data_IF_030033204406
#
_entry.id   IF_030033204406
#
_cell.length_a   1.000
_cell.length_b   1.000
_cell.length_c   1.000
_cell.angle_alpha   90.00
_cell.angle_beta   90.00
_cell.angle_gamma   90.00
#
_symmetry.space_group_name_H-M   'P 1'
#
loop_
_entity.id
_entity.type
_entity.pdbx_description
1 polymer ?
#
# COMPACT_ATOMS: atom_id res chain seq x y z
N UNK A 1 9.08 6.31 -1.01
CA UNK A 1 8.11 6.13 -1.78
C UNK A 1 6.82 5.21 -0.67
N UNK A 2 6.45 6.41 -0.26
CA UNK A 2 5.37 6.66 0.72
C UNK A 2 3.74 6.05 -0.05
N UNK A 3 3.33 4.95 0.24
CA UNK A 3 2.33 4.21 -0.11
C UNK A 3 1.48 4.44 1.21
N UNK A 4 0.46 5.34 1.19
CA UNK A 4 -0.46 6.29 2.55
C UNK A 4 -1.48 4.30 2.09
N UNK A 5 -1.64 3.91 3.30
CA UNK A 5 -2.84 2.94 3.98
C UNK A 5 -3.92 3.71 3.90
N UNK A 6 -4.88 3.22 3.29
CA UNK A 6 -6.42 3.74 2.89
C UNK A 6 -6.96 2.53 4.24
N UNK A 7 -7.01 3.29 5.59
CA UNK A 7 -7.73 3.06 6.09
C UNK A 7 -9.48 3.33 6.58
N UNK A 8 -10.00 2.56 5.59
CA UNK A 8 -11.61 2.31 5.65
C UNK A 8 -12.24 3.13 6.77
N UNK A 9 -12.21 4.66 7.16
CA UNK A 9 -13.09 5.06 8.58
C UNK A 9 -14.21 5.73 8.00
N UNK A 10 -15.78 4.56 8.86
CA UNK A 10 -16.93 5.11 8.17
C UNK A 10 -17.34 6.55 8.94
N UNK A 11 -17.32 7.85 8.65
CA UNK A 11 -17.50 8.61 8.81
C UNK A 11 -19.07 9.19 10.03
N UNK A 12 -18.89 10.27 10.70
CA UNK A 12 -19.63 11.00 11.25
C UNK A 12 -19.15 12.43 10.98
N UNK A 13 -19.91 13.18 10.53
CA UNK A 13 -19.54 14.29 9.62
C UNK A 13 -19.71 15.82 10.78
N UNK A 14 -18.40 16.16 10.50
CA UNK A 14 -18.10 17.56 11.53
C UNK A 14 -19.22 18.65 11.32
N UNK A 15 -19.42 19.31 12.20
CA UNK A 15 -20.34 20.90 12.27
C UNK A 15 -19.39 22.05 11.91
N UNK A 16 -19.33 22.94 11.94
CA UNK A 16 -18.30 24.23 11.33
C UNK A 16 -18.25 24.71 12.78
N UNK A 17 -16.95 24.60 13.46
CA UNK A 17 -16.28 25.58 14.21
C UNK A 17 -16.96 27.35 14.79
N UNK A 18 -17.37 27.68 15.48
CA UNK A 18 -17.52 29.02 15.83
C UNK A 18 -15.96 29.50 16.55
N UNK A 19 -15.91 30.37 16.34
CA UNK A 19 -14.57 31.51 17.15
C UNK A 19 -15.08 31.33 18.75
N UNK A 20 -14.56 30.42 19.92
CA UNK A 20 -14.92 31.23 21.15
C UNK A 20 -14.16 32.17 21.52
N UNK A 21 -14.38 32.91 22.09
CA UNK A 21 -13.70 34.16 22.97
C UNK A 21 -13.22 34.13 24.08
N UNK A 22 -11.90 34.39 24.47
CA UNK A 22 -10.95 33.79 25.93
C UNK A 22 -11.69 34.17 26.99
N UNK A 23 -11.50 32.42 27.48
CA UNK A 23 -12.10 32.33 28.88
C UNK A 23 -10.93 32.51 29.45
N UNK A 24 -10.71 33.00 30.58
CA UNK A 24 -9.68 33.22 31.67
C UNK A 24 -9.11 31.29 32.29
N UNK A 25 -7.94 31.16 32.88
CA UNK A 25 -7.78 30.07 33.64
C UNK A 25 -8.48 29.88 34.48
N UNK A 26 -9.49 29.33 34.62
CA UNK A 26 -9.91 28.45 35.92
C UNK A 26 -9.35 27.59 36.83
N UNK A 27 -9.18 27.93 37.86
CA UNK A 27 -7.82 27.16 38.83
C UNK A 27 -8.51 25.71 39.00
N UNK A 28 -6.84 25.21 39.23
CA UNK A 28 -7.37 23.57 39.05
C UNK A 28 -8.53 22.71 39.57
N UNK A 29 -9.74 22.55 39.44
CA UNK A 29 -10.67 21.74 40.03
C UNK A 29 -9.59 20.49 40.58
N UNK A 30 -9.97 19.64 41.57
CA UNK A 30 -9.31 18.50 42.42
C UNK A 30 -10.53 17.64 41.17
N UNK A 31 -9.87 16.75 40.67
CA UNK A 31 -10.82 15.92 39.63
C UNK A 31 -11.37 14.76 40.76
N UNK A 32 -12.70 14.90 40.31
CA UNK A 32 -13.71 14.41 40.88
C UNK A 32 -13.63 13.12 40.32
N UNK A 33 -13.52 11.31 41.03
CA UNK A 33 -13.60 10.68 40.37
C UNK A 33 -14.69 9.71 40.42
N UNK A 34 -15.46 10.87 39.40
CA UNK A 34 -16.83 10.45 38.71
C UNK A 34 -16.58 9.93 37.79
N UNK A 35 -17.58 8.70 37.11
CA UNK A 35 -17.91 7.86 36.08
C UNK A 35 -17.34 8.68 35.06
N UNK A 36 -17.78 10.30 34.78
CA UNK A 36 -17.48 10.98 33.05
C UNK A 36 -16.04 11.08 33.20
N UNK A 37 -15.33 11.11 34.17
CA UNK A 37 -13.78 11.14 33.98
C UNK A 37 -13.22 10.55 33.87
N UNK A 38 -12.98 9.14 34.26
CA UNK A 38 -12.76 8.30 34.20
C UNK A 38 -13.06 7.27 32.42
N UNK A 39 -14.23 7.33 32.43
CA UNK A 39 -14.62 7.32 30.76
C UNK A 39 -13.52 8.31 29.75
N UNK A 40 -13.46 9.38 29.70
CA UNK A 40 -12.77 10.49 29.59
C UNK A 40 -11.19 10.12 29.03
N UNK A 41 -10.96 9.82 30.37
CA UNK A 41 -8.92 9.20 30.50
C UNK A 41 -9.05 8.11 29.81
N UNK A 42 -10.03 6.83 29.76
CA UNK A 42 -10.04 6.01 29.21
C UNK A 42 -9.70 6.03 27.69
N UNK A 43 -10.57 6.81 27.05
CA UNK A 43 -10.56 7.15 25.52
C UNK A 43 -10.20 8.15 25.21
N UNK A 44 -9.25 8.68 26.60
CA UNK A 44 -7.79 9.66 25.83
C UNK A 44 -6.82 8.88 24.72
N UNK A 45 -5.81 9.29 24.12
CA UNK A 45 -4.52 9.12 23.34
C UNK A 45 -3.36 9.01 24.30
N UNK A 46 -3.17 9.91 25.99
CA UNK A 46 -2.10 9.86 26.48
C UNK A 46 -2.47 8.44 26.91
N UNK A 47 -1.03 7.31 27.41
CA UNK A 47 -0.75 6.38 27.54
C UNK A 47 -1.21 6.26 29.03
N UNK A 48 0.04 7.41 29.75
CA UNK A 48 -0.20 7.56 30.85
C UNK A 48 -1.25 7.59 31.76
N UNK A 49 -2.39 8.80 31.01
CA UNK A 49 -3.76 9.36 31.58
C UNK A 49 -4.02 7.84 31.22
N UNK A 50 -4.49 6.66 30.53
CA UNK A 50 -4.92 5.41 30.68
C UNK A 50 -4.11 4.75 31.67
N UNK A 51 -3.08 4.33 32.23
CA UNK A 51 -2.11 3.76 32.78
C UNK A 51 -2.98 4.23 33.99
N UNK A 52 -2.90 5.47 34.60
CA UNK A 52 -3.83 5.94 35.58
C UNK A 52 -5.32 5.31 35.66
N UNK A 53 -5.96 5.79 34.67
CA UNK A 53 -7.39 5.21 34.98
C UNK A 53 -8.02 4.07 35.25
N UNK A 54 -6.84 3.14 34.90
CA UNK A 54 -6.76 1.58 34.89
C UNK A 54 -6.52 1.30 36.03
N UNK A 55 -5.40 1.87 36.49
CA UNK A 55 -4.96 1.55 37.81
C UNK A 55 -5.83 1.86 39.11
N UNK A 56 -6.69 2.79 39.06
CA UNK A 56 -7.78 3.64 39.51
C UNK A 56 -8.68 2.54 39.75
N UNK A 57 -9.38 2.38 38.62
CA UNK A 57 -10.23 1.12 38.38
C UNK A 57 -10.18 0.01 38.85
N UNK A 58 -8.85 -0.60 39.06
CA UNK A 58 -8.59 -1.87 39.44
C UNK A 58 -8.38 -1.76 40.77
N UNK A 59 -7.68 -0.48 41.43
CA UNK A 59 -7.97 -0.21 43.09
C UNK A 59 -9.38 -0.31 43.64
N UNK A 60 -10.37 0.18 42.75
CA UNK A 60 -11.70 0.06 43.40
C UNK A 60 -12.21 -1.19 44.26
N UNK A 61 -12.84 -1.07 45.35
CA UNK A 61 -13.40 -1.57 45.89
C UNK A 61 -14.65 -2.48 44.89
N UNK A 62 -14.54 -3.83 44.92
CA UNK A 62 -15.06 -4.77 44.18
C UNK A 62 -17.16 -4.36 44.30
N UNK A 63 -17.82 -3.66 45.35
CA UNK A 63 -19.16 -3.36 45.25
C UNK A 63 -19.16 -2.23 44.77
N UNK A 64 -17.92 -1.40 44.24
CA UNK A 64 -18.29 0.20 43.78
C UNK A 64 -18.13 -0.08 42.17
N UNK A 65 -17.85 -0.96 42.06
CA UNK A 65 -17.30 -1.18 40.42
C UNK A 65 -18.51 -1.14 39.38
N UNK A 66 -18.06 0.42 38.29
CA UNK A 66 -19.58 0.23 37.27
C UNK A 66 -19.45 -0.70 36.31
N UNK A 67 -19.60 -1.63 35.99
CA UNK A 67 -19.71 -2.85 34.99
C UNK A 67 -19.46 -2.05 33.10
N UNK A 68 -19.45 -0.53 32.88
CA UNK A 68 -19.39 0.15 31.88
C UNK A 68 -17.82 0.53 31.92
N UNK A 69 -17.59 1.35 32.90
CA UNK A 69 -16.31 1.36 33.28
C UNK A 69 -15.38 0.10 33.29
N UNK A 70 -15.50 -0.67 33.87
CA UNK A 70 -14.51 -1.83 34.28
C UNK A 70 -14.48 -2.45 32.37
N UNK A 71 -15.46 -2.62 31.95
CA UNK A 71 -15.44 -2.99 30.36
C UNK A 71 -14.80 -1.78 29.40
N UNK A 72 -14.81 -0.58 29.35
CA UNK A 72 -14.25 0.52 28.92
C UNK A 72 -12.33 0.07 29.55
N UNK A 73 -12.29 -0.44 30.41
CA UNK A 73 -11.15 -0.15 30.92
C UNK A 73 -10.04 -1.03 30.25
N UNK A 74 -11.00 -2.46 30.53
CA UNK A 74 -10.79 -3.67 29.77
C UNK A 74 -10.30 -3.28 27.96
N UNK A 75 -10.98 -2.89 27.54
CA UNK A 75 -10.68 -2.60 26.30
C UNK A 75 -9.74 -1.50 25.60
N UNK A 76 -9.44 -0.56 27.08
CA UNK A 76 -7.95 0.36 26.94
C UNK A 76 -6.27 -0.33 26.94
N UNK A 77 -6.71 -1.39 28.09
CA UNK A 77 -5.76 -2.28 28.33
C UNK A 77 -5.56 -3.05 27.14
N UNK A 78 -6.31 -3.78 26.67
CA UNK A 78 -6.46 -4.89 25.27
C UNK A 78 -6.08 -3.19 24.09
N UNK A 79 -6.38 -2.52 23.83
CA UNK A 79 -6.54 -1.93 22.53
C UNK A 79 -4.79 -0.40 22.47
N UNK A 80 -4.83 -0.16 23.62
CA UNK A 80 -3.81 1.22 24.01
C UNK A 80 -2.42 0.71 24.89
N UNK A 81 -2.89 -0.11 26.10
CA UNK A 81 -1.82 -0.43 26.85
C UNK A 81 -1.22 -1.83 26.72
N UNK A 82 -1.80 -2.41 25.18
CA UNK A 82 -1.25 -3.59 24.69
C UNK A 82 -0.89 -4.75 25.91
N UNK A 83 -1.85 -5.18 26.91
CA UNK A 83 -1.81 -5.65 28.04
C UNK A 83 -2.85 -6.88 27.95
N UNK A 84 -3.22 -7.53 27.58
CA UNK A 84 -4.21 -8.78 27.31
C UNK A 84 -4.07 -9.03 28.96
N UNK A 85 -3.32 -9.62 29.87
CA UNK A 85 -3.66 -10.11 31.13
C UNK A 85 -4.52 -9.05 32.23
N UNK A 86 -4.08 -7.76 31.67
CA UNK A 86 -4.89 -6.79 32.86
C UNK A 86 -6.45 -6.67 31.72
N UNK A 87 -6.38 -7.18 31.10
CA UNK A 87 -7.65 -7.01 30.01
C UNK A 87 -8.30 -8.02 30.80
N UNK A 88 -7.95 -9.65 30.96
CA UNK A 88 -9.08 -10.24 31.05
C UNK A 88 -8.99 -10.51 32.29
N UNK A 89 -8.21 -10.05 33.35
CA UNK A 89 -8.62 -9.78 34.78
C UNK A 89 -9.91 -9.06 35.10
N UNK A 90 -9.81 -7.63 33.99
CA UNK A 90 -11.18 -6.89 34.53
C UNK A 90 -12.12 -7.08 33.54
N UNK A 91 -12.15 -7.94 32.48
CA UNK A 91 -13.00 -9.06 32.09
C UNK A 91 -13.46 -9.86 32.97
N UNK A 92 -12.98 -10.58 33.53
CA UNK A 92 -13.53 -11.63 34.46
C UNK A 92 -14.06 -10.88 35.44
N UNK A 93 -13.63 -10.41 36.28
CA UNK A 93 -14.26 -9.18 37.02
C UNK A 93 -15.67 -8.48 36.60
N UNK A 94 -16.13 -8.24 35.83
CA UNK A 94 -17.65 -7.98 34.91
C UNK A 94 -17.95 -9.01 35.14
N UNK A 95 -17.66 -10.68 34.78
CA UNK A 95 -18.46 -11.48 34.51
C UNK A 95 -18.77 -12.31 36.18
N UNK A 96 -17.94 -11.58 37.15
CA UNK A 96 -18.00 -12.53 38.47
C UNK A 96 -18.77 -11.78 39.33
N UNK A 97 -18.19 -10.14 39.11
CA UNK A 97 -19.08 -9.37 39.95
C UNK A 97 -20.50 -9.01 39.53
N UNK A 98 -20.59 -8.62 38.04
CA UNK A 98 -21.87 -8.04 37.35
C UNK A 98 -22.23 -9.04 36.46
N UNK A 99 -22.79 -10.25 36.84
CA UNK A 99 -23.47 -11.16 35.74
C UNK A 99 -24.42 -10.92 34.43
N UNK A 100 -25.53 -10.03 35.37
CA UNK A 100 -27.12 -9.57 34.60
C UNK A 100 -26.03 -8.30 33.98
N UNK A 101 -24.78 -7.75 33.83
CA UNK A 101 -24.89 -6.28 32.83
C UNK A 101 -25.16 -6.36 31.74
N UNK A 102 -25.78 -6.09 31.01
CA UNK A 102 -25.27 -5.73 29.55
C UNK A 102 -23.85 -6.21 28.52
N UNK A 103 -23.01 -5.52 29.68
CA UNK A 103 -21.82 -5.87 29.10
C UNK A 103 -20.73 -7.61 29.15
N UNK A 104 -21.85 -8.20 30.42
CA UNK A 104 -20.89 -9.40 30.94
C UNK A 104 -20.82 -10.28 30.10
N UNK A 105 -21.91 -10.56 28.58
CA UNK A 105 -21.96 -11.51 27.80
C UNK A 105 -20.41 -11.12 26.85
N UNK A 106 -20.23 -9.95 26.53
CA UNK A 106 -19.16 -9.47 25.78
C UNK A 106 -17.54 -9.45 26.20
N UNK A 107 -18.13 -8.98 27.63
CA UNK A 107 -16.62 -9.60 28.39
C UNK A 107 -16.39 -10.53 28.43
N UNK A 108 -17.01 -11.90 29.01
CA UNK A 108 -16.91 -13.22 28.54
C UNK A 108 -16.55 -13.51 27.59
N UNK A 109 -17.03 -13.19 26.44
CA UNK A 109 -16.17 -13.58 24.93
C UNK A 109 -14.94 -13.62 24.37
N UNK A 110 -14.79 -12.20 24.81
CA UNK A 110 -12.89 -11.40 24.93
C UNK A 110 -12.59 -11.69 25.88
N UNK A 111 -12.88 -12.32 27.05
CA UNK A 111 -11.73 -13.09 28.34
C UNK A 111 -11.66 -14.51 27.43
N UNK A 112 -11.92 -15.09 26.97
CA UNK A 112 -12.55 -16.44 26.71
C UNK A 112 -11.19 -16.86 25.16
N UNK A 113 -11.45 -15.55 24.41
CA UNK A 113 -10.71 -15.59 22.98
C UNK A 113 -9.04 -15.15 23.26
N UNK A 114 -9.23 -14.04 24.27
CA UNK A 114 -7.64 -13.77 25.05
C UNK A 114 -6.75 -14.94 25.78
N UNK A 115 -7.48 -15.68 26.38
CA UNK A 115 -7.32 -16.69 27.25
C UNK A 115 -6.57 -18.31 26.59
N UNK A 116 -7.30 -18.20 25.19
CA UNK A 116 -6.45 -18.77 23.76
C UNK A 116 -5.25 -18.39 23.96
N UNK A 117 -5.14 -16.82 23.85
CA UNK A 117 -3.23 -16.32 23.23
C UNK A 117 -3.19 -16.36 24.35
N UNK A 118 -3.37 -16.24 25.76
CA UNK A 118 -2.13 -16.02 26.78
C UNK A 118 -2.30 -17.42 27.70
N UNK A 119 -3.00 -18.51 27.35
CA UNK A 119 -3.11 -19.64 28.48
C UNK A 119 -4.48 -19.49 29.45
N UNK A 120 -4.40 -20.40 30.22
CA UNK A 120 -5.31 -20.37 31.35
C UNK A 120 -5.48 -19.51 32.31
N UNK A 121 -3.97 -19.64 32.74
CA UNK A 121 -3.63 -18.41 33.54
C UNK A 121 -2.45 -17.87 33.67
N UNK A 122 -2.39 -17.33 32.21
CA UNK A 122 -1.81 -16.22 32.00
C UNK A 122 0.00 -16.69 31.68
N UNK A 123 0.20 -17.84 31.09
CA UNK A 123 1.87 -18.43 31.16
C UNK A 123 2.57 -18.06 30.24
N UNK A 124 1.49 -16.92 29.18
CA UNK A 124 2.10 -16.46 27.68
C UNK A 124 1.58 -15.15 27.55
N UNK A 125 1.33 -14.54 28.86
CA UNK A 125 0.83 -13.15 28.64
C UNK A 125 1.84 -12.13 28.31
N UNK A 126 3.27 -12.51 28.87
CA UNK A 126 4.24 -11.46 28.42
C UNK A 126 4.82 -11.91 27.01
N UNK A 127 4.77 -12.64 26.72
CA UNK A 127 4.79 -13.25 24.91
C UNK A 127 3.52 -12.45 24.08
N UNK A 128 2.60 -12.75 24.71
CA UNK A 128 1.29 -11.79 24.00
C UNK A 128 1.19 -9.96 23.85
N UNK A 129 1.46 -10.04 24.90
CA UNK A 129 2.12 -8.44 25.20
C UNK A 129 3.08 -7.92 24.78
N UNK A 130 4.32 -8.79 24.64
CA UNK A 130 5.22 -8.03 23.13
C UNK A 130 5.02 -8.24 21.85
N UNK A 131 4.31 -9.15 21.41
CA UNK A 131 3.65 -9.36 20.06
C UNK A 131 2.97 -7.84 20.24
N UNK A 132 1.82 -7.43 20.93
CA UNK A 132 1.36 -6.64 20.81
C UNK A 132 2.23 -4.78 20.76
N UNK A 133 3.09 -5.01 21.06
CA UNK A 133 3.99 -4.17 21.38
C UNK A 133 4.48 -3.85 19.76
N UNK A 134 5.48 -5.31 19.56
CA UNK A 134 5.98 -5.37 18.37
C UNK A 134 5.52 -4.57 17.25
N UNK A 135 3.72 -4.99 16.93
CA UNK A 135 3.10 -4.54 16.19
C UNK A 135 2.52 -2.99 16.46
N UNK A 136 2.35 -2.61 17.35
CA UNK A 136 2.18 -0.95 17.76
C UNK A 136 3.40 -0.15 17.33
N UNK A 137 4.77 -0.42 17.30
CA UNK A 137 6.20 0.19 17.23
C UNK A 137 6.77 0.11 16.14
N UNK A 138 6.16 -0.84 15.25
CA UNK A 138 6.94 -1.74 13.90
C UNK A 138 7.93 -0.63 13.41
N UNK A 139 6.83 0.35 12.79
CA UNK A 139 7.42 1.31 11.79
C UNK A 139 7.96 2.58 12.68
N UNK A 140 8.62 2.34 13.70
CA UNK A 140 9.48 3.50 14.57
C UNK A 140 10.45 2.56 14.88
N UNK A 141 10.80 1.60 15.04
CA UNK A 141 11.98 0.61 14.94
C UNK A 141 12.41 0.21 13.71
N UNK A 142 14.10 -0.21 14.13
CA UNK A 142 14.55 -0.34 13.04
C UNK A 142 14.66 -1.63 12.89
N UNK A 143 14.71 -1.99 11.55
CA UNK A 143 13.87 -3.31 9.90
C UNK A 143 14.46 -4.56 11.37
N UNK A 144 15.91 -4.66 11.60
CA UNK A 144 16.62 -5.63 12.78
C UNK A 144 16.39 -5.94 13.72
N UNK A 145 15.97 -5.00 14.50
CA UNK A 145 15.15 -5.34 15.77
C UNK A 145 13.88 -5.67 15.54
N UNK A 146 13.26 -5.12 14.53
CA UNK A 146 11.42 -5.89 14.39
C UNK A 146 11.92 -7.49 13.65
N UNK A 147 12.67 -7.85 13.19
CA UNK A 147 12.94 -9.56 12.72
C UNK A 147 13.46 -9.85 13.68
N UNK A 148 14.19 -9.49 14.59
CA UNK A 148 14.55 -10.35 15.60
C UNK A 148 13.84 -10.45 16.73
N UNK A 149 12.81 -9.68 17.08
CA UNK A 149 11.86 -10.22 18.11
C UNK A 149 10.82 -10.98 17.13
N UNK A 150 10.32 -10.42 16.26
CA UNK A 150 9.23 -11.59 15.40
C UNK A 150 10.03 -12.76 15.64
N UNK A 151 11.56 -13.10 15.39
CA UNK A 151 11.42 -14.65 14.98
C UNK A 151 11.31 -15.08 16.41
N UNK A 152 11.82 -14.41 17.36
CA UNK A 152 12.00 -14.86 19.06
C UNK A 152 10.67 -15.49 18.99
N UNK A 153 9.45 -14.41 18.61
CA UNK A 153 7.89 -14.71 18.95
C UNK A 153 7.40 -15.89 18.03
N UNK A 154 7.70 -15.67 16.65
CA UNK A 154 7.58 -17.28 16.19
C UNK A 154 7.99 -17.89 15.99
N UNK A 155 9.45 -18.69 16.82
CA UNK A 155 9.86 -19.63 16.99
C UNK A 155 9.81 -20.03 18.50
N UNK A 156 8.88 -19.79 19.66
CA UNK A 156 8.42 -20.07 20.92
C UNK A 156 7.29 -20.59 21.04
N UNK A 157 7.19 -21.55 22.19
CA UNK A 157 6.28 -22.40 21.98
C UNK A 157 5.38 -22.21 22.96
N UNK A 158 3.97 -20.99 22.14
CA UNK A 158 3.35 -20.38 22.50
C UNK A 158 1.46 -20.65 21.55
N UNK A 159 0.40 -20.55 21.77
CA UNK A 159 -0.44 -20.39 20.70
C UNK A 159 -0.38 -19.31 19.50
N UNK A 160 -0.11 -18.42 20.19
CA UNK A 160 0.11 -16.69 19.20
C UNK A 160 1.56 -17.28 18.12
N UNK A 161 2.24 -18.34 18.50
CA UNK A 161 3.69 -18.44 17.45
C UNK A 161 3.14 -18.13 15.80
N UNK A 162 2.19 -18.90 15.53
CA UNK A 162 1.85 -18.80 13.88
C UNK A 162 1.22 -17.31 13.88
N UNK A 163 0.74 -16.44 14.60
CA UNK A 163 0.12 -15.21 14.52
C UNK A 163 1.76 -14.35 14.20
N UNK A 164 2.35 -14.34 15.06
CA UNK A 164 3.73 -13.80 15.37
C UNK A 164 4.42 -13.89 13.77
N UNK A 165 4.33 -15.31 13.22
CA UNK A 165 5.45 -15.35 12.26
C UNK A 165 4.39 -14.83 10.62
N UNK A 166 3.15 -14.76 10.97
CA UNK A 166 2.37 -14.10 9.65
C UNK A 166 2.52 -12.42 9.97
N UNK A 167 2.55 -12.38 10.79
CA UNK A 167 2.72 -10.42 10.91
C UNK A 167 3.68 -10.23 10.71
N UNK A 168 5.26 -11.18 10.93
CA UNK A 168 6.60 -10.27 10.63
C UNK A 168 6.70 -10.71 8.78
N UNK A 169 5.94 -11.91 8.22
CA UNK A 169 5.59 -12.38 6.83
C UNK A 169 5.25 -10.63 6.12
N UNK A 170 4.30 -10.50 6.52
CA UNK A 170 3.28 -9.40 6.08
C UNK A 170 3.91 -8.42 6.31
N UNK A 171 4.97 -8.28 7.39
CA UNK A 171 5.60 -6.94 7.51
C UNK A 171 6.93 -6.88 6.47
N UNK A 172 7.72 -7.91 6.47
CA UNK A 172 8.38 -8.28 5.39
C UNK A 172 8.04 -7.96 3.73
N UNK A 173 6.50 -8.21 3.56
CA UNK A 173 5.84 -7.73 2.66
C UNK A 173 6.21 -6.23 2.03
N UNK A 174 5.42 -5.64 3.11
CA UNK A 174 5.04 -4.04 3.12
C UNK A 174 6.46 -3.19 3.13
N UNK A 175 7.36 -3.75 3.42
CA UNK A 175 8.53 -3.24 3.43
C UNK A 175 9.23 -3.76 2.30
N UNK A 176 8.67 -4.87 0.95
CA UNK A 176 9.64 -4.87 -0.01
C UNK A 176 10.53 -5.79 -0.28
N UNK A 177 10.92 -6.42 1.03
CA UNK A 177 11.56 -7.85 0.87
C UNK A 177 11.12 -9.16 0.78
N UNK A 178 9.80 -8.62 -0.61
CA UNK A 178 9.16 -9.88 -1.13
C UNK A 178 9.59 -11.78 -0.87
N UNK A 179 11.27 -11.50 -1.52
CA UNK A 179 11.67 -12.64 -1.10
C UNK A 179 12.04 -13.79 0.20
N UNK A 180 11.98 -12.96 1.35
CA UNK A 180 11.91 -13.04 2.96
C UNK A 180 10.52 -13.58 2.66
N UNK A 181 9.81 -12.84 2.80
CA UNK A 181 8.17 -12.86 2.76
C UNK A 181 7.85 -14.39 2.12
N UNK A 182 8.29 -14.30 1.22
CA UNK A 182 7.84 -15.70 0.73
C UNK A 182 8.32 -16.97 1.77
N UNK A 183 9.86 -16.66 1.39
CA UNK A 183 10.04 -18.18 2.58
C UNK A 183 9.46 -18.13 4.16
N UNK A 184 9.05 -16.60 4.37
CA UNK A 184 8.40 -17.01 6.01
C UNK A 184 6.95 -17.60 5.70
N UNK A 185 6.32 -17.47 4.75
CA UNK A 185 4.84 -17.67 4.02
C UNK A 185 4.81 -19.27 3.87
N UNK A 186 5.92 -19.86 2.74
CA UNK A 186 6.59 -20.63 2.93
C UNK A 186 6.36 -21.72 3.85
N UNK A 187 7.42 -21.03 4.86
CA UNK A 187 7.30 -21.68 6.40
C UNK A 187 6.48 -21.88 7.17
N UNK A 188 5.40 -20.66 7.34
CA UNK A 188 3.51 -21.24 8.50
C UNK A 188 3.26 -22.15 7.15
N UNK A 189 3.19 -22.05 6.18
CA UNK A 189 2.56 -23.24 5.43
C UNK A 189 2.96 -24.60 5.90
N UNK A 190 4.35 -25.03 6.13
CA UNK A 190 4.93 -25.98 6.46
C UNK A 190 4.86 -26.72 7.72
N UNK A 191 4.82 -25.37 8.75
CA UNK A 191 4.68 -25.73 10.16
C UNK A 191 3.49 -26.04 10.61
N UNK A 192 2.39 -25.06 10.25
CA UNK A 192 0.92 -25.06 11.38
C UNK A 192 -0.38 -25.18 9.79
N UNK A 193 -0.32 -26.77 8.80
CA UNK A 193 -0.93 -26.74 7.49
C UNK A 193 -2.22 -27.11 8.11
N UNK A 194 -2.67 -26.78 9.23
CA UNK A 194 -4.11 -26.86 9.56
C UNK A 194 -4.83 -25.46 10.22
N UNK A 195 -3.77 -25.00 10.85
CA UNK A 195 -4.08 -23.76 11.22
C UNK A 195 -4.82 -22.62 10.66
N UNK A 196 -5.93 -21.46 10.72
CA UNK A 196 -6.31 -20.26 9.68
C UNK A 196 -5.52 -19.72 9.07
N UNK A 197 -4.24 -19.33 10.14
CA UNK A 197 -2.90 -18.81 9.47
C UNK A 197 -1.82 -19.26 8.80
N UNK A 198 -2.20 -20.64 8.54
CA UNK A 198 -1.69 -21.22 7.04
C UNK A 198 -2.38 -21.00 5.87
N UNK A 199 -4.01 -20.58 5.55
CA UNK A 199 -4.78 -20.09 4.37
C UNK A 199 -4.23 -18.53 3.93
N UNK A 200 -4.05 -17.74 5.64
CA UNK A 200 -3.65 -16.16 5.57
C UNK A 200 -2.11 -15.97 4.58
N UNK A 201 -1.80 -17.43 5.00
CA UNK A 201 0.07 -17.10 4.90
C UNK A 201 0.05 -17.64 3.08
N UNK A 202 -0.85 -17.99 2.81
CA UNK A 202 -0.85 -19.02 1.23
C UNK A 202 -1.31 -17.49 0.92
N UNK A 203 -2.56 -17.01 1.26
CA UNK A 203 -3.46 -15.25 0.45
C UNK A 203 -1.94 -14.60 0.55
N UNK A 204 -1.37 -14.56 1.63
CA UNK A 204 -0.03 -13.26 1.61
C UNK A 204 1.05 -13.54 0.66
N UNK A 205 1.38 -14.89 0.36
CA UNK A 205 2.44 -15.61 -0.95
C UNK A 205 1.49 -15.11 -1.90
N UNK A 206 0.56 -15.22 -1.74
CA UNK A 206 -0.03 -14.96 -3.37
C UNK A 206 -0.12 -13.35 -3.88
N UNK A 207 0.08 -12.87 -2.69
CA UNK A 207 -0.06 -11.14 -2.82
C UNK A 207 1.54 -10.86 -2.86
N UNK A 208 2.36 -11.57 -1.89
CA UNK A 208 3.86 -11.55 -2.64
C UNK A 208 4.56 -11.85 -3.90
N UNK A 209 3.62 -12.48 -4.21
CA UNK A 209 3.93 -12.97 -6.17
C UNK A 209 3.52 -11.90 -6.96
N UNK A 210 2.38 -11.53 -6.90
CA UNK A 210 1.87 -10.57 -7.39
C UNK A 210 2.78 -9.34 -7.11
N UNK A 211 3.10 -8.71 -6.20
CA UNK A 211 3.88 -7.56 -5.66
C UNK A 211 5.53 -8.03 -6.28
N UNK A 212 5.75 -9.06 -6.62
CA UNK A 212 7.10 -9.14 -7.54
C UNK A 212 6.91 -9.34 -8.87
N UNK A 213 5.77 -9.01 -9.09
CA UNK A 213 5.13 -9.26 -10.69
C UNK A 213 5.52 -11.18 -10.92
N UNK A 214 5.53 -12.05 -10.29
CA UNK A 214 5.30 -13.26 -10.66
C UNK A 214 4.26 -13.85 -10.98
N UNK A 215 3.59 -13.38 -12.29
CA UNK A 215 2.16 -13.92 -12.06
C UNK A 215 1.86 -15.41 -12.15
N UNK A 216 2.67 -16.01 -13.08
CA UNK A 216 2.46 -17.65 -12.72
C UNK A 216 2.94 -17.70 -11.59
N UNK A 217 3.58 -17.90 -10.55
CA UNK A 217 3.02 -18.18 -9.14
C UNK A 217 2.20 -17.77 -8.52
N UNK A 218 2.17 -16.92 -8.89
CA UNK A 218 0.54 -16.16 -8.60
C UNK A 218 -0.77 -17.11 -8.54
N UNK A 219 -0.52 -17.17 -9.54
CA UNK A 219 -1.39 -18.02 -10.70
C UNK A 219 -1.46 -19.29 -9.83
N UNK A 220 -0.44 -20.03 -9.61
CA UNK A 220 0.15 -20.91 -9.15
C UNK A 220 -0.52 -21.71 -7.80
N UNK A 221 -0.20 -20.64 -6.49
CA UNK A 221 -0.36 -20.20 -4.95
C UNK A 221 -1.75 -20.19 -4.87
N UNK A 222 -2.63 -19.34 -5.69
CA UNK A 222 -3.99 -18.94 -5.32
C UNK A 222 -4.84 -20.35 -5.89
N UNK A 223 -4.41 -20.68 -7.23
CA UNK A 223 -4.99 -22.30 -7.36
C UNK A 223 -5.07 -23.44 -5.94
N UNK A 224 -4.07 -23.12 -5.37
CA UNK A 224 -3.66 -24.10 -3.72
C UNK A 224 -4.82 -23.03 -2.60
N UNK A 225 -5.56 -22.68 -2.68
CA UNK A 225 -6.63 -21.87 -2.38
C UNK A 225 -7.70 -22.69 -2.13
N UNK A 226 -8.30 -22.75 -0.90
CA UNK A 226 -9.62 -24.04 -0.81
C UNK A 226 -10.65 -23.15 -0.86
N UNK A 227 -11.41 -24.07 -1.88
CA UNK A 227 -13.13 -23.66 -2.34
C UNK A 227 -14.14 -23.82 -1.65
N UNK A 228 -14.19 -24.44 -0.13
CA UNK A 228 -15.34 -25.15 0.32
C UNK A 228 -16.27 -24.09 1.06
N UNK A 229 -15.40 -22.90 1.66
CA UNK A 229 -15.92 -21.68 1.88
C UNK A 229 -15.82 -20.31 1.08
N UNK A 230 -17.17 -20.27 0.61
CA UNK A 230 -17.63 -19.35 -0.57
C UNK A 230 -16.49 -18.08 -0.26
N UNK A 231 -16.42 -17.59 1.22
CA UNK A 231 -15.15 -16.27 0.76
C UNK A 231 -14.27 -16.43 0.48
N UNK A 232 -13.66 -17.85 0.93
CA UNK A 232 -12.34 -18.40 -0.03
C UNK A 232 -12.12 -18.13 -1.05
N UNK A 233 -13.60 -18.94 -2.19
CA UNK A 233 -13.81 -18.72 -3.24
C UNK A 233 -13.58 -17.21 -3.96
N UNK A 234 -14.04 -16.58 -3.77
CA UNK A 234 -14.30 -14.91 -4.00
C UNK A 234 -13.09 -14.31 -3.63
N UNK A 235 -12.10 -14.79 -2.48
CA UNK A 235 -10.61 -14.12 -2.38
C UNK A 235 -9.50 -14.85 -3.59
N UNK A 236 -9.94 -16.11 -3.86
CA UNK A 236 -9.20 -16.74 -5.27
C UNK A 236 -9.58 -16.37 -6.23
N UNK A 237 -10.12 -16.27 -6.94
CA UNK A 237 -11.31 -16.17 -8.01
C UNK A 237 -10.48 -14.06 -8.48
N UNK A 238 -10.95 -13.45 -7.14
CA UNK A 238 -10.49 -12.08 -7.33
C UNK A 238 -8.61 -11.77 -7.50
N UNK A 239 -7.97 -12.99 -6.94
CA UNK A 239 -6.38 -12.96 -6.75
C UNK A 239 -6.09 -13.77 -8.21
N UNK A 240 -7.02 -14.94 -8.77
CA UNK A 240 -6.43 -14.98 -10.06
C UNK A 240 -6.86 -13.93 -11.15
N UNK A 241 -7.70 -13.12 -11.17
CA UNK A 241 -8.37 -12.36 -11.68
C UNK A 241 -6.89 -10.95 -11.76
N UNK A 242 -6.72 -10.93 -10.87
CA UNK A 242 -5.76 -9.85 -10.28
C UNK A 242 -4.42 -10.27 -11.09
N UNK A 243 -3.89 -11.56 -10.99
CA UNK A 243 -2.48 -12.21 -11.57
C UNK A 243 -3.19 -12.15 -13.38
N UNK A 244 -4.33 -12.73 -13.81
CA UNK A 244 -4.69 -12.31 -15.45
C UNK A 244 -4.40 -11.06 -15.70
N UNK A 245 -4.95 -10.23 -14.81
CA UNK A 245 -4.80 -8.27 -15.38
C UNK A 245 -3.46 -8.13 -15.52
N UNK A 246 -2.14 -8.45 -14.52
CA UNK A 246 -1.13 -7.98 -14.37
C UNK A 246 -0.17 -8.82 -15.72
N UNK A 247 -0.37 -9.99 -15.69
CA UNK A 247 0.01 -10.83 -17.05
C UNK A 247 -0.08 -9.82 -18.48
N UNK A 248 -1.59 -9.39 -18.61
CA UNK A 248 -1.92 -8.79 -19.89
C UNK A 248 -0.98 -7.34 -19.70
N UNK A 249 -1.32 -6.64 -18.42
CA UNK A 249 -0.14 -5.66 -18.74
C UNK A 249 1.14 -5.43 -18.67
N UNK A 250 1.53 -6.54 -18.33
CA UNK A 250 3.07 -7.14 -18.56
C UNK A 250 3.28 -7.14 -19.96
N UNK A 251 2.60 -7.71 -20.76
CA UNK A 251 2.66 -8.38 -22.19
C UNK A 251 2.58 -7.03 -22.63
N UNK A 252 1.55 -5.92 -22.94
CA UNK A 252 1.32 -4.70 -23.68
C UNK A 252 2.58 -3.42 -22.96
N UNK A 253 3.03 -3.82 -22.15
CA UNK A 253 3.84 -3.26 -21.39
C UNK A 253 5.33 -3.37 -22.14
N UNK A 254 5.11 -4.73 -22.80
CA UNK A 254 6.68 -5.13 -23.40
C UNK A 254 6.37 -5.02 -24.83
N UNK A 255 4.93 -5.00 -25.45
CA UNK A 255 4.76 -4.59 -26.69
C UNK A 255 4.85 -3.17 -27.04
N UNK A 256 4.79 -2.22 -25.94
CA UNK A 256 4.93 -0.76 -25.87
C UNK A 256 6.34 -0.90 -25.99
N UNK A 257 7.28 -1.34 -24.80
CA UNK A 257 8.34 -1.17 -25.54
C UNK A 257 8.89 -1.23 -26.63
N UNK A 258 8.94 -2.71 -27.07
CA UNK A 258 9.08 -2.99 -28.84
C UNK A 258 8.96 -2.01 -29.92
N UNK A 259 7.26 -1.56 -29.25
CA UNK A 259 7.11 -0.71 -30.70
C UNK A 259 7.83 0.72 -30.53
N UNK A 260 7.73 1.30 -29.14
CA UNK A 260 8.67 2.27 -29.00
C UNK A 260 10.24 2.09 -30.03
N UNK A 261 11.25 1.02 -29.46
CA UNK A 261 12.34 0.66 -30.24
C UNK A 261 12.15 0.54 -31.59
N UNK A 262 11.17 -0.10 -32.25
CA UNK A 262 10.76 -0.47 -33.87
C UNK A 262 10.51 0.90 -34.21
N UNK A 263 9.98 1.70 -33.58
CA UNK A 263 9.97 3.39 -33.90
C UNK A 263 11.00 4.04 -34.30
N UNK A 264 11.76 4.35 -33.10
CA UNK A 264 13.05 4.28 -33.10
C UNK A 264 13.87 4.16 -34.24
N UNK A 265 14.30 2.46 -34.21
CA UNK A 265 15.01 2.05 -34.82
C UNK A 265 15.07 2.13 -36.64
N UNK A 266 13.70 2.19 -36.97
CA UNK A 266 13.32 2.82 -38.44
C UNK A 266 13.14 3.67 -38.75
N UNK A 267 12.90 4.82 -37.55
CA UNK A 267 13.33 6.53 -38.33
C UNK A 267 15.09 6.63 -38.18
N UNK A 268 15.40 5.91 -37.14
CA UNK A 268 17.36 6.23 -37.34
C UNK A 268 17.65 5.55 -38.74
N UNK A 269 17.01 4.36 -38.96
CA UNK A 269 17.67 3.88 -40.38
C UNK A 269 17.01 4.36 -41.14
N UNK A 270 16.01 4.91 -41.13
CA UNK A 270 15.32 5.85 -42.78
C UNK A 270 16.23 7.40 -42.57
N UNK A 271 16.59 7.85 -41.15
CA UNK A 271 17.83 9.08 -41.70
C UNK A 271 18.93 8.61 -41.85
N UNK A 272 19.89 7.09 -41.45
CA UNK A 272 20.97 6.86 -41.74
C UNK A 272 21.34 6.61 -43.02
N UNK A 273 19.81 5.93 -43.68
CA UNK A 273 20.07 5.85 -45.49
C UNK A 273 19.73 7.20 -46.42
N UNK A 274 18.61 8.22 -45.98
CA UNK A 274 18.96 9.74 -46.33
C UNK A 274 20.02 10.05 -46.10
N UNK A 275 20.97 9.80 -45.00
CA UNK A 275 22.58 10.75 -44.69
C UNK A 275 23.52 9.86 -46.05
N UNK A 276 23.78 8.52 -45.65
CA UNK A 276 24.77 7.63 -46.40
C UNK A 276 24.06 8.30 -47.87
N UNK A 277 23.13 7.93 -48.49
CA UNK A 277 22.93 8.47 -49.74
C UNK A 277 22.88 10.03 -50.64
N UNK A 278 23.50 10.80 -49.64
CA UNK A 278 23.66 12.22 -49.44
C UNK A 278 24.95 12.75 -49.96
N UNK A 279 25.32 13.70 -50.92
CA UNK A 279 26.31 14.20 -51.61
C UNK A 279 27.50 14.69 -49.95
N UNK A 280 28.98 14.73 -50.48
CA UNK A 280 29.36 14.86 -49.02
C UNK A 280 29.73 15.78 -48.16
N UNK A 281 29.09 16.92 -48.93
CA UNK A 281 28.96 18.48 -48.42
C UNK A 281 27.81 19.02 -48.04
N UNK A 282 26.32 18.02 -48.43
CA UNK A 282 25.09 18.09 -47.59
C UNK A 282 25.05 17.33 -46.44
N UNK A 283 26.38 16.60 -45.32
CA UNK A 283 26.06 16.03 -44.72
C UNK A 283 25.83 16.53 -43.28
N UNK A 284 26.80 17.53 -43.47
CA UNK A 284 26.40 18.65 -42.10
C UNK A 284 24.76 19.16 -41.65
N UNK A 285 24.26 19.38 -42.66
CA UNK A 285 22.96 19.96 -42.63
C UNK A 285 21.74 18.71 -41.82
N UNK A 286 22.09 17.21 -41.22
CA UNK A 286 21.14 16.79 -41.11
C UNK A 286 21.05 16.80 -39.53
N UNK A 287 22.31 17.49 -39.10
CA UNK A 287 22.22 17.55 -37.48
C UNK A 287 21.65 18.41 -37.27
N UNK A 288 20.78 19.99 -38.25
CA UNK A 288 20.27 20.77 -37.89
C UNK A 288 18.60 20.44 -37.28
N UNK A 289 18.10 20.96 -36.41
CA UNK A 289 16.96 20.72 -35.79
C UNK A 289 16.01 21.09 -37.15
N UNK A 290 14.85 20.24 -37.70
CA UNK A 290 13.33 20.99 -38.42
C UNK A 290 12.76 21.84 -37.66
N UNK A 291 12.59 22.37 -38.29
CA UNK A 291 11.04 24.02 -37.74
C UNK A 291 10.57 23.45 -36.77
N UNK A 292 9.86 22.48 -36.75
CA UNK A 292 8.64 21.62 -35.94
C UNK A 292 9.58 21.68 -34.57
N UNK A 293 10.61 20.79 -34.41
CA UNK A 293 11.08 21.02 -33.44
C UNK A 293 11.37 22.38 -32.52
N UNK A 294 11.54 23.28 -33.03
CA UNK A 294 11.58 25.09 -32.82
C UNK A 294 10.82 25.29 -32.04
N UNK A 295 9.28 24.89 -32.66
CA UNK A 295 8.19 25.30 -32.47
C UNK A 295 7.60 24.68 -31.05
N UNK A 296 7.92 22.83 -30.93
CA UNK A 296 7.72 22.08 -29.85
C UNK A 296 8.33 22.09 -28.94
N UNK A 297 9.45 22.21 -28.96
CA UNK A 297 10.14 22.26 -27.82
C UNK A 297 9.95 23.01 -26.85
N UNK A 298 9.77 24.48 -27.07
CA UNK A 298 9.44 25.49 -25.97
C UNK A 298 8.05 24.94 -24.63
N UNK A 299 7.18 24.27 -25.84
CA UNK A 299 5.60 23.93 -25.14
C UNK A 299 6.03 22.86 -24.38
N UNK A 300 7.10 21.40 -25.13
CA UNK A 300 7.56 20.49 -23.91
C UNK A 300 8.26 21.09 -22.69
N UNK A 301 8.76 21.97 -22.57
CA UNK A 301 9.67 22.44 -21.63
C UNK A 301 8.96 23.30 -20.92
N UNK A 302 7.58 24.15 -21.07
CA UNK A 302 6.69 24.41 -20.54
C UNK A 302 5.89 23.67 -20.04
N UNK A 303 5.29 22.44 -20.36
CA UNK A 303 4.29 21.86 -19.99
C UNK A 303 5.13 20.68 -18.83
N UNK A 304 6.68 20.23 -18.98
CA UNK A 304 7.16 19.54 -18.15
C UNK A 304 7.42 20.33 -17.02
N UNK A 305 7.72 21.86 -17.34
CA UNK A 305 7.70 22.82 -15.68
C UNK A 305 6.80 22.84 -15.01
N UNK A 306 5.63 22.93 -15.71
CA UNK A 306 3.69 23.50 -15.09
C UNK A 306 3.79 21.79 -14.33
N UNK A 307 3.88 20.49 -15.18
CA UNK A 307 3.86 19.42 -14.54
C UNK A 307 4.90 19.49 -13.32
N UNK A 308 5.99 19.38 -13.17
CA UNK A 308 6.48 19.86 -11.87
C UNK A 308 6.34 20.56 -10.69
N UNK A 309 5.85 21.71 -11.12
CA UNK A 309 5.02 22.78 -10.55
C UNK A 309 3.79 22.49 -9.38
N UNK A 310 2.71 21.60 -10.46
CA UNK A 310 1.74 21.10 -9.84
C UNK A 310 1.28 19.90 -8.97
N UNK A 311 2.11 19.04 -9.87
CA UNK A 311 2.36 17.37 -9.40
C UNK A 311 3.26 16.49 -9.38
N UNK A 312 4.05 16.51 -8.60
CA UNK A 312 5.69 15.85 -8.64
C UNK A 312 5.27 14.18 -8.83
N UNK A 313 4.25 13.95 -8.17
CA UNK A 313 3.99 12.23 -9.32
C UNK A 313 3.65 12.08 -10.62
N UNK A 314 3.04 12.90 -11.44
CA UNK A 314 2.80 13.26 -12.83
C UNK A 314 4.32 13.68 -13.65
N UNK A 315 5.17 14.26 -13.27
CA UNK A 315 6.01 15.21 -13.82
C UNK A 315 6.72 14.50 -14.44
N UNK A 316 7.11 13.17 -14.19
CA UNK A 316 8.21 12.09 -14.60
C UNK A 316 7.68 11.37 -16.01
N UNK A 317 6.57 11.05 -15.97
CA UNK A 317 5.51 10.80 -17.00
C UNK A 317 5.70 11.78 -18.09
N UNK A 318 5.26 12.86 -17.65
CA UNK A 318 4.72 14.13 -18.54
C UNK A 318 6.44 14.37 -19.10
N UNK A 319 7.46 14.67 -18.39
CA UNK A 319 8.48 14.47 -19.11
C UNK A 319 9.43 13.74 -20.04
N UNK A 320 9.06 12.49 -19.75
CA UNK A 320 9.21 11.07 -20.66
C UNK A 320 8.29 11.37 -21.97
N UNK A 321 7.24 11.40 -21.87
CA UNK A 321 6.28 11.56 -22.85
C UNK A 321 6.88 13.10 -24.19
N UNK A 322 6.96 14.46 -23.59
CA UNK A 322 7.44 15.62 -24.05
C UNK A 322 8.57 15.24 -24.71
N UNK A 323 10.11 14.18 -24.08
CA UNK A 323 11.05 14.70 -24.71
C UNK A 323 11.23 13.36 -25.87
N UNK A 324 10.44 11.96 -25.26
CA UNK A 324 10.41 11.18 -26.57
C UNK A 324 9.63 11.73 -27.60
N UNK A 325 8.33 12.56 -27.41
CA UNK A 325 7.88 12.85 -28.96
C UNK A 325 8.83 14.08 -29.47
N UNK A 326 9.24 14.95 -28.62
CA UNK A 326 10.34 15.48 -29.55
C UNK A 326 11.12 15.18 -30.12
N UNK A 327 11.84 13.57 -29.59
CA UNK A 327 13.07 12.82 -30.57
C UNK A 327 12.30 12.44 -31.85
N UNK A 328 11.13 11.83 -31.26
CA UNK A 328 10.71 11.33 -32.47
C UNK A 328 10.42 12.34 -33.75
N UNK A 329 9.99 13.77 -33.11
CA UNK A 329 9.65 14.58 -34.44
C UNK A 329 11.00 14.72 -34.80
N UNK A 330 11.59 15.38 -34.57
CA UNK A 330 12.98 15.43 -34.91
C UNK A 330 13.88 14.42 -36.06
N UNK A 331 13.69 12.98 -35.66
CA UNK A 331 14.32 12.11 -36.44
C UNK A 331 13.06 11.94 -37.52
N UNK A 332 11.85 12.49 -37.35
CA UNK A 332 10.84 11.88 -38.79
C UNK A 332 10.96 13.55 -39.82
N UNK A 333 11.49 14.16 -39.16
CA UNK A 333 11.11 15.83 -39.82
C UNK A 333 12.59 15.69 -40.45
N UNK A 334 13.96 15.78 -39.69
CA UNK A 334 14.91 15.47 -40.33
C UNK A 334 15.27 14.61 -41.72
N UNK A 335 14.54 13.34 -41.58
CA UNK A 335 14.49 12.29 -42.73
C UNK A 335 13.65 13.08 -44.13
N UNK A 336 12.42 13.35 -43.17
CA UNK A 336 11.33 14.08 -44.81
C UNK A 336 12.11 15.06 -45.24
N UNK A 337 12.72 16.17 -44.86
CA UNK A 337 13.44 17.33 -45.13
C UNK A 337 14.23 16.79 -46.38
N UNK A 338 15.53 15.75 -45.78
CA UNK A 338 16.01 15.05 -46.23
C UNK A 338 15.43 14.44 -47.87
N UNK A 339 14.41 13.75 -47.69
CA UNK A 339 13.93 13.11 -48.70
C UNK A 339 13.51 14.36 -49.87
N UNK A 340 13.00 15.33 -49.00
CA UNK A 340 12.44 17.01 -49.33
C UNK A 340 13.85 17.58 -50.64
N UNK A 341 14.96 17.67 -50.32
CA UNK A 341 15.81 17.84 -51.53
C UNK A 341 15.75 17.39 -52.77
N UNK A 342 15.50 16.00 -52.53
CA UNK A 342 15.85 14.93 -53.43
C UNK A 342 14.77 14.85 -54.78
N UNK A 343 13.35 15.39 -54.81
CA UNK A 343 12.40 15.18 -55.97
C UNK A 343 12.06 13.53 -55.81
N UNK A 344 12.09 12.80 -54.83
CA UNK A 344 11.25 11.63 -55.23
C UNK A 344 9.84 11.55 -54.34
N UNK A 345 8.74 10.83 -54.87
CA UNK A 345 7.55 10.42 -54.31
C UNK A 345 7.49 10.00 -53.26
N UNK A 346 6.54 10.54 -52.09
CA UNK A 346 7.08 10.71 -50.80
C UNK A 346 5.75 9.74 -50.47
N UNK A 347 4.77 9.77 -50.58
CA UNK A 347 3.15 9.56 -50.50
C UNK A 347 3.58 8.19 -48.97
N UNK A 348 4.37 6.81 -49.46
CA UNK A 348 4.15 6.10 -48.79
C UNK A 348 5.04 6.41 -47.52
N UNK A 349 6.51 6.75 -47.65
CA UNK A 349 7.06 6.86 -46.65
C UNK A 349 6.93 7.75 -45.92
N UNK A 350 6.46 9.06 -46.18
CA UNK A 350 5.47 9.97 -45.20
C UNK A 350 4.63 9.29 -44.59
N UNK A 351 3.71 8.47 -44.62
CA UNK A 351 2.56 7.91 -44.38
C UNK A 351 3.05 6.54 -43.11
N UNK A 352 4.25 6.45 -43.47
CA UNK A 352 4.90 5.14 -42.42
C UNK A 352 5.51 5.87 -41.46
N UNK A 353 6.17 7.34 -41.99
CA UNK A 353 7.10 8.05 -40.47
C UNK A 353 6.03 8.61 -39.57
N UNK A 354 4.79 9.10 -40.42
CA UNK A 354 3.41 9.41 -39.62
C UNK A 354 2.96 8.27 -38.13
N UNK A 355 2.93 7.46 -38.97
CA UNK A 355 2.29 5.90 -38.77
C UNK A 355 3.23 5.51 -37.61
N UNK A 356 4.67 5.56 -37.75
CA UNK A 356 5.88 4.95 -36.34
C UNK A 356 5.82 5.94 -35.29
N UNK A 357 5.96 7.63 -35.52
CA UNK A 357 5.60 8.28 -34.51
C UNK A 357 4.18 8.72 -33.94
N UNK A 358 3.02 7.95 -34.07
CA UNK A 358 2.24 7.73 -33.91
C UNK A 358 1.86 6.43 -32.67
N UNK A 359 2.34 5.59 -33.81
CA UNK A 359 2.70 4.11 -33.05
C UNK A 359 3.46 4.82 -31.44
N UNK A 360 4.23 5.11 -31.84
CA UNK A 360 5.82 5.32 -30.80
C UNK A 360 4.98 6.74 -29.49
N UNK A 361 4.47 7.27 -29.82
CA UNK A 361 3.87 8.23 -29.11
C UNK A 361 2.83 8.13 -28.15
N UNK A 362 2.15 7.00 -28.84
CA UNK A 362 0.89 6.02 -27.98
C UNK A 362 1.76 5.18 -26.73
N UNK A 363 2.80 4.67 -27.74
CA UNK A 363 3.68 3.12 -26.50
C UNK A 363 4.33 4.22 -25.73
N UNK A 364 4.86 5.38 -25.83
CA UNK A 364 5.52 6.14 -24.72
C UNK A 364 4.17 6.84 -23.47
N UNK A 365 3.16 6.95 -24.27
CA UNK A 365 2.39 7.65 -23.34
C UNK A 365 1.65 6.53 -22.16
N UNK A 366 1.75 5.10 -22.96
CA UNK A 366 1.09 3.73 -22.21
C UNK A 366 2.47 3.49 -21.18
N UNK A 367 3.80 3.71 -21.36
CA UNK A 367 4.97 3.11 -20.68
C UNK A 367 4.64 4.45 -19.71
N UNK A 368 4.94 5.19 -20.01
CA UNK A 368 4.79 6.69 -18.99
C UNK A 368 3.71 6.56 -17.94
N UNK A 369 2.67 6.22 -18.78
CA UNK A 369 1.64 6.01 -17.26
C UNK A 369 1.69 4.85 -16.43
N UNK A 370 2.25 3.77 -16.93
CA UNK A 370 1.86 2.26 -16.35
C UNK A 370 3.34 2.05 -15.01
N UNK A 371 4.30 2.58 -15.41
CA UNK A 371 5.41 3.09 -14.88
C UNK A 371 5.30 3.47 -13.78
N UNK A 372 4.44 4.63 -13.00
CA UNK A 372 4.49 5.38 -11.88
C UNK A 372 3.08 5.05 -11.45
N UNK A 373 2.15 3.54 -12.19
CA UNK A 373 0.62 3.11 -11.52
C UNK A 373 -0.22 4.52 -11.58
N UNK A 374 0.10 5.54 -13.01
CA UNK A 374 -1.36 6.80 -12.62
C UNK A 374 -2.52 6.28 -13.41
N UNK A 375 -2.23 4.46 -13.82
CA UNK A 375 -3.27 4.01 -14.86
C UNK A 375 -4.46 3.78 -13.44
N UNK A 376 -3.36 3.06 -12.74
CA UNK A 376 -4.45 2.28 -11.28
C UNK A 376 -5.42 3.78 -10.64
N UNK A 377 -4.32 4.55 -10.71
CA UNK A 377 -4.95 6.06 -9.80
C UNK A 377 -5.72 6.82 -10.28
N UNK A 378 -5.63 6.45 -11.92
CA UNK A 378 -7.13 7.00 -12.96
C UNK A 378 -8.25 6.52 -12.80
N UNK A 379 -7.91 4.68 -12.92
CA UNK A 379 -8.80 3.66 -12.85
C UNK A 379 -9.67 4.12 -11.80
N UNK A 380 -9.14 4.42 -10.40
CA UNK A 380 -9.41 4.68 -9.12
C UNK A 380 -10.73 5.64 -8.72
N UNK A 381 -9.92 7.29 -9.62
CA UNK A 381 -10.77 8.25 -9.51
C UNK A 381 -11.28 8.30 -10.54
N UNK A 382 -12.29 7.43 -11.12
CA UNK A 382 -13.20 7.38 -12.11
C UNK A 382 -14.27 6.43 -11.16
N UNK A 383 -13.59 5.34 -10.75
CA UNK A 383 -14.24 4.39 -10.35
C UNK A 383 -15.09 5.26 -8.57
N UNK A 384 -14.23 5.89 -8.04
CA UNK A 384 -14.35 6.55 -7.01
C UNK A 384 -14.87 7.78 -6.27
N UNK A 385 -14.57 8.98 -7.84
CA UNK A 385 -14.12 9.85 -7.30
C UNK A 385 -13.21 10.44 -7.09
N UNK A 386 -12.72 11.84 -6.92
CA UNK A 386 -11.66 12.53 -6.82
C UNK A 386 -11.21 12.76 -5.03
N UNK A 387 -12.45 12.25 -4.35
CA UNK A 387 -12.22 12.58 -3.05
C UNK A 387 -12.15 11.48 -2.28
N UNK A 388 -11.43 10.92 -2.58
CA UNK A 388 -11.00 9.20 -2.47
C UNK A 388 -9.63 9.00 -2.25
#
# INVERSE_FOLDING_TARGET
MRIAVILLAIGLAGIPSYAQAGSNPSPPVAPTSGRAALLDALSSDDRGRIERAVAAVMGAPRSDGDPDVLFAAARACEDKLDDPGRAVALYDRITADHPSARVAASAARRAAALRELIGPHGETAALAQELAQLIARADAEPAEAVIRRGDRLAAAAWPGAPRAALWLADWLRRAGQLAEADARYAAITARWPTLPQARDALRGAVGSALDAHDWSRAEALAARLSIAEPADRIVRDDLLAAAARGRRRGRWYAAAWLAIAAAFAGLLASLAEAILRSPPGTRRSALRPPIEVAFLAPVAIVLTGIAFTAHRLIAPAVATICAGGVALTWLSGATLERLRARGRPRRLRAVAHVIACLAGVVALAYVALTRDNLIDALVETVRFGPDV
#
